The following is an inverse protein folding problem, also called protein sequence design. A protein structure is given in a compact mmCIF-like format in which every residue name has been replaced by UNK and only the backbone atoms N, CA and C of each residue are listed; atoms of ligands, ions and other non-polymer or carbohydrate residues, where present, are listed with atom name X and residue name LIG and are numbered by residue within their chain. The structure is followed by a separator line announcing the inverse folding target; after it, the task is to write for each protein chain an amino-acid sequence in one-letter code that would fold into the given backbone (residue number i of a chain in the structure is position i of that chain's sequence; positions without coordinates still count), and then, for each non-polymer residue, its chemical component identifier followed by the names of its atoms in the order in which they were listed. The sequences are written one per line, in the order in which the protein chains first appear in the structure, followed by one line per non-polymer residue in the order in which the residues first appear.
data_IF_479412610176
#
_entry.id   IF_479412610176
#
_cell.length_a   1.000
_cell.length_b   1.000
_cell.length_c   1.000
_cell.angle_alpha   90.00
_cell.angle_beta   90.00
_cell.angle_gamma   90.00
#
_symmetry.space_group_name_H-M   'P 1'
#
loop_
_entity.id
_entity.type
_entity.pdbx_description
1 polymer ?
#
# COMPACT_ATOMS: atom_id res chain seq x y z
N UNK A 1 68.31 -45.46 -13.63
CA UNK A 1 67.51 -45.25 -12.59
C UNK A 1 66.86 -44.50 -12.67
N UNK A 2 65.44 -44.81 -12.74
CA UNK A 2 63.94 -44.33 -12.78
C UNK A 2 63.63 -43.93 -11.49
N UNK A 3 63.33 -42.36 -11.14
CA UNK A 3 63.11 -42.16 -9.52
C UNK A 3 61.28 -42.09 -9.94
N UNK A 4 61.17 -42.99 -8.67
CA UNK A 4 59.56 -43.32 -8.62
C UNK A 4 59.27 -42.25 -7.89
N UNK A 5 57.94 -41.17 -8.83
CA UNK A 5 57.24 -39.54 -8.39
C UNK A 5 56.17 -40.38 -7.58
N UNK A 6 55.97 -39.81 -6.15
CA UNK A 6 55.60 -39.91 -5.44
C UNK A 6 54.34 -40.05 -5.06
N UNK A 7 53.05 -40.75 -5.36
CA UNK A 7 51.69 -40.46 -5.65
C UNK A 7 51.16 -39.49 -4.92
N UNK A 8 51.61 -38.77 -3.66
CA UNK A 8 51.83 -37.74 -2.71
C UNK A 8 51.92 -36.44 -3.35
N UNK A 9 52.47 -36.41 -4.48
CA UNK A 9 53.07 -34.71 -4.75
C UNK A 9 52.26 -34.30 -5.75
N UNK A 10 51.77 -35.24 -6.39
CA UNK A 10 50.21 -34.94 -7.17
C UNK A 10 49.08 -34.87 -7.14
N UNK A 11 49.03 -34.89 -5.61
CA UNK A 11 47.62 -34.23 -5.25
C UNK A 11 47.99 -32.88 -4.35
N UNK A 12 49.01 -32.44 -4.14
CA UNK A 12 49.47 -30.84 -3.86
C UNK A 12 49.17 -29.80 -4.86
N UNK A 13 49.46 -30.20 -6.34
CA UNK A 13 49.63 -29.32 -7.24
C UNK A 13 47.86 -28.97 -7.78
N UNK A 14 47.05 -30.47 -7.58
CA UNK A 14 45.52 -30.70 -7.73
C UNK A 14 44.88 -29.59 -7.01
N UNK A 15 45.23 -29.28 -5.52
CA UNK A 15 44.62 -28.42 -4.74
C UNK A 15 44.97 -27.30 -4.86
N UNK A 16 45.62 -26.72 -5.71
CA UNK A 16 46.20 -25.03 -5.95
C UNK A 16 45.34 -24.52 -7.11
N UNK A 17 44.55 -25.12 -7.50
CA UNK A 17 43.72 -24.93 -8.73
C UNK A 17 42.42 -25.47 -8.53
N UNK A 18 41.91 -25.21 -6.82
CA UNK A 18 40.66 -24.71 -7.11
C UNK A 18 40.43 -23.11 -7.06
N UNK A 19 39.93 -22.12 -8.32
CA UNK A 19 39.85 -20.91 -7.98
C UNK A 19 38.62 -21.11 -7.27
N UNK A 20 39.17 -19.88 -6.18
CA UNK A 20 37.97 -19.91 -5.15
C UNK A 20 36.87 -18.47 -5.59
N UNK A 21 36.05 -19.45 -5.84
CA UNK A 21 35.02 -18.66 -6.60
C UNK A 21 34.09 -17.76 -5.35
N UNK A 22 34.93 -17.14 -5.57
CA UNK A 22 34.19 -15.67 -4.97
C UNK A 22 32.75 -15.57 -5.29
N UNK A 23 31.98 -14.97 -4.37
CA UNK A 23 30.42 -15.43 -4.79
C UNK A 23 29.85 -13.95 -5.68
N UNK A 24 29.38 -13.95 -6.56
CA UNK A 24 29.46 -12.90 -7.39
C UNK A 24 29.02 -11.56 -6.33
N UNK A 25 28.48 -10.50 -7.13
CA UNK A 25 28.33 -9.43 -6.39
C UNK A 25 26.65 -9.61 -5.96
N UNK A 26 25.67 -10.11 -6.91
CA UNK A 26 24.75 -11.00 -6.57
C UNK A 26 24.26 -11.68 -6.21
N UNK A 27 24.72 -12.13 -5.57
CA UNK A 27 24.98 -13.28 -4.30
C UNK A 27 25.02 -12.59 -2.98
N UNK A 28 26.07 -12.10 -3.10
CA UNK A 28 26.71 -11.28 -1.63
C UNK A 28 25.07 -10.25 -1.54
N UNK A 29 24.81 -9.77 -2.31
CA UNK A 29 23.52 -8.53 -2.07
C UNK A 29 22.39 -9.30 -1.62
N UNK A 30 21.95 -10.78 -2.24
CA UNK A 30 20.79 -11.34 -1.90
C UNK A 30 20.54 -11.30 -0.27
N UNK A 31 22.29 -12.03 0.11
CA UNK A 31 21.93 -12.00 1.81
C UNK A 31 22.01 -11.06 2.29
N UNK A 32 21.68 -9.36 2.18
CA UNK A 32 21.81 -8.46 2.97
C UNK A 32 20.42 -7.92 3.01
N UNK A 33 19.62 -8.38 4.25
CA UNK A 33 18.72 -7.94 5.03
C UNK A 33 18.43 -7.01 5.10
N UNK A 34 17.80 -5.80 4.85
CA UNK A 34 17.61 -4.70 5.23
C UNK A 34 16.15 -4.15 6.04
N UNK A 35 15.50 -3.70 6.64
CA UNK A 35 14.19 -3.26 7.64
C UNK A 35 14.13 -2.39 6.93
N UNK A 36 12.83 -1.68 6.44
CA UNK A 36 12.55 -0.50 5.33
C UNK A 36 10.87 -0.76 6.24
N UNK A 37 10.64 1.04 6.03
CA UNK A 37 9.36 1.10 6.09
C UNK A 37 8.48 1.18 4.45
N UNK A 38 7.13 0.46 4.26
CA UNK A 38 6.37 0.54 3.69
C UNK A 38 5.29 1.73 2.95
N UNK A 39 4.85 2.04 2.16
CA UNK A 39 3.68 3.22 2.00
C UNK A 39 2.66 3.20 2.63
N UNK A 40 2.58 2.18 3.41
CA UNK A 40 1.40 2.07 4.89
C UNK A 40 1.51 2.54 6.15
N UNK A 41 2.75 2.22 6.25
CA UNK A 41 3.76 2.57 7.41
C UNK A 41 4.11 1.24 8.14
N UNK A 42 4.35 -0.21 7.38
CA UNK A 42 4.90 -1.28 8.07
C UNK A 42 6.30 -1.19 7.97
N UNK A 43 7.01 -1.99 8.93
CA UNK A 43 8.31 -2.31 9.10
C UNK A 43 8.28 -3.81 8.33
N UNK A 44 8.75 -3.77 6.87
CA UNK A 44 9.38 -4.99 6.16
C UNK A 44 10.57 -5.19 6.43
N UNK A 45 11.10 -6.65 6.17
CA UNK A 45 12.57 -6.73 6.07
C UNK A 45 12.26 -7.38 4.73
N UNK A 46 13.21 -6.71 3.96
CA UNK A 46 13.87 -7.69 2.29
C UNK A 46 15.08 -7.16 1.98
N UNK A 47 15.65 -7.76 0.50
CA UNK A 47 16.71 -7.22 -0.05
C UNK A 47 16.65 -5.82 -0.12
N UNK A 48 18.10 -5.22 -0.85
CA UNK A 48 18.48 -4.02 -1.53
C UNK A 48 17.45 -4.02 -2.55
N UNK A 49 17.17 -5.22 -3.38
CA UNK A 49 16.13 -4.99 -4.60
C UNK A 49 14.69 -4.83 -4.22
N UNK A 50 13.71 -5.13 -3.55
CA UNK A 50 12.67 -4.79 -2.65
C UNK A 50 12.53 -3.53 -2.42
N UNK A 51 13.89 -2.68 -1.61
CA UNK A 51 14.23 -1.35 -1.57
C UNK A 51 13.96 -0.72 -2.97
N UNK A 52 14.72 -0.86 -4.07
CA UNK A 52 14.56 -0.38 -5.76
C UNK A 52 13.11 -1.13 -5.82
N UNK A 53 12.56 -1.80 -5.71
CA UNK A 53 10.90 -1.80 -6.07
C UNK A 53 9.91 -0.89 -5.19
N UNK A 54 10.36 -0.90 -4.21
CA UNK A 54 9.41 0.26 -3.14
C UNK A 54 9.70 1.39 -3.83
N UNK A 55 10.65 2.65 -4.07
CA UNK A 55 11.37 3.22 -4.28
C UNK A 55 10.44 3.79 -6.18
N UNK A 56 10.65 2.68 -6.74
CA UNK A 56 9.64 2.69 -8.51
C UNK A 56 8.29 2.88 -8.11
N UNK A 57 7.81 2.10 -7.27
CA UNK A 57 6.12 2.08 -6.32
C UNK A 57 5.83 3.80 -5.58
N UNK A 58 6.71 4.27 -5.04
CA UNK A 58 6.95 5.17 -5.00
C UNK A 58 6.58 6.71 -5.95
N UNK A 59 7.18 6.86 -6.84
CA UNK A 59 7.83 7.15 -7.71
C UNK A 59 6.35 6.99 -8.40
N UNK A 60 5.35 6.09 -9.22
CA UNK A 60 4.74 5.41 -9.45
C UNK A 60 3.03 6.61 -9.16
N UNK A 61 3.20 6.22 -7.55
CA UNK A 61 2.13 6.90 -6.79
C UNK A 61 2.35 8.63 -7.14
N UNK A 62 3.40 8.93 -7.07
CA UNK A 62 3.72 10.46 -6.94
C UNK A 62 3.54 10.79 -8.22
N UNK A 63 4.07 10.08 -9.54
CA UNK A 63 3.45 10.04 -10.86
C UNK A 63 1.65 10.34 -11.10
N UNK A 64 1.32 9.30 -10.39
CA UNK A 64 -0.43 9.10 -10.44
C UNK A 64 -0.56 10.51 -9.50
N UNK A 65 -0.36 11.13 -8.80
CA UNK A 65 -0.91 12.07 -7.64
C UNK A 65 -0.43 13.65 -8.72
N UNK A 66 0.57 13.34 -9.54
CA UNK A 66 0.71 14.68 -10.50
C UNK A 66 -0.79 14.57 -12.11
N UNK A 67 -0.82 13.35 -12.27
CA UNK A 67 -2.22 13.19 -13.20
C UNK A 67 -3.33 13.51 -12.33
N UNK A 68 -3.83 13.41 -11.14
CA UNK A 68 -5.00 13.48 -10.30
C UNK A 68 -5.45 14.99 -10.41
N UNK A 69 -3.49 15.49 -9.94
CA UNK A 69 -3.74 16.86 -9.45
C UNK A 69 -3.88 18.08 -11.16
N UNK A 70 -3.12 17.58 -12.18
CA UNK A 70 -3.43 17.80 -12.97
C UNK A 70 -4.93 17.76 -13.88
N UNK A 71 -5.83 17.02 -13.31
CA UNK A 71 -6.86 16.88 -14.14
C UNK A 71 -8.10 17.87 -13.10
N UNK A 72 -7.67 17.79 -11.50
CA UNK A 72 -8.52 18.65 -10.58
C UNK A 72 -8.02 19.70 -11.06
N UNK A 73 -7.18 20.77 -11.80
CA UNK A 73 -6.94 21.66 -11.97
C UNK A 73 -7.47 22.17 -13.34
N UNK A 74 -8.29 21.43 -13.86
CA UNK A 74 -8.47 21.61 -15.25
C UNK A 74 -9.95 21.17 -15.19
N UNK A 75 -10.60 20.39 -14.53
CA UNK A 75 -12.03 19.80 -14.27
C UNK A 75 -12.39 20.93 -13.23
N UNK A 76 -11.87 21.38 -12.07
CA UNK A 76 -12.02 22.09 -11.05
C UNK A 76 -12.05 20.94 -9.51
N UNK A 77 -11.93 22.10 -8.50
CA UNK A 77 -11.64 21.28 -7.12
C UNK A 77 -12.68 20.63 -7.39
N UNK A 78 -12.87 18.92 -6.73
CA UNK A 78 -13.68 17.99 -6.24
C UNK A 78 -14.59 17.52 -7.42
N UNK A 79 -14.01 17.76 -8.92
CA UNK A 79 -14.88 16.81 -9.79
C UNK A 79 -15.64 15.68 -9.73
N UNK A 80 -14.89 15.10 -9.21
CA UNK A 80 -15.13 13.65 -8.69
C UNK A 80 -16.71 13.06 -7.77
N UNK A 81 -16.64 14.27 -7.06
CA UNK A 81 -17.80 14.38 -6.16
C UNK A 81 -19.67 14.45 -7.25
N UNK A 82 -19.31 15.01 -8.48
CA UNK A 82 -20.56 15.63 -9.03
C UNK A 82 -20.56 14.15 -10.16
N UNK A 83 -20.47 12.88 -9.91
CA UNK A 83 -20.47 11.64 -11.09
C UNK A 83 -21.60 11.39 -10.58
N UNK A 84 -22.64 11.45 -9.98
CA UNK A 84 -24.02 11.34 -9.71
C UNK A 84 -24.87 11.89 -10.03
N UNK A 85 -25.15 11.66 -11.72
CA UNK A 85 -26.04 12.03 -12.33
C UNK A 85 -27.88 12.48 -11.78
N UNK A 86 -27.92 13.32 -10.73
CA UNK A 86 -29.71 13.67 -10.54
C UNK A 86 -30.36 13.48 -11.64
N UNK A 87 -31.53 12.71 -11.51
CA UNK A 87 -32.44 12.64 -12.93
C UNK A 87 -33.19 13.55 -13.09
N UNK A 88 -32.86 15.19 -12.35
CA UNK A 88 -33.16 16.38 -12.86
C UNK A 88 -32.09 17.02 -14.03
N UNK A 89 -30.76 16.28 -13.40
CA UNK A 89 -30.16 17.45 -14.42
C UNK A 89 -30.42 17.52 -16.06
N UNK A 90 -30.28 18.33 -17.12
CA UNK A 90 -30.28 18.75 -18.19
C UNK A 90 -29.42 17.77 -18.94
N UNK A 91 -29.48 17.36 -20.02
CA UNK A 91 -29.21 16.65 -20.81
C UNK A 91 -27.69 16.17 -21.16
N UNK A 92 -26.86 17.83 -21.37
CA UNK A 92 -25.78 18.09 -21.32
C UNK A 92 -24.93 17.95 -20.39
N UNK A 93 -25.46 18.08 -19.23
CA UNK A 93 -24.86 18.15 -18.30
C UNK A 93 -24.90 16.22 -17.50
N UNK A 94 -25.75 15.34 -18.38
CA UNK A 94 -25.78 13.94 -18.17
C UNK A 94 -24.69 13.38 -18.38
N UNK A 95 -24.44 14.07 -20.02
CA UNK A 95 -22.89 13.56 -20.81
C UNK A 95 -22.24 13.89 -20.21
N UNK A 96 -21.75 15.60 -19.30
CA UNK A 96 -20.88 15.50 -19.34
C UNK A 96 -20.03 14.52 -17.80
N UNK A 97 -21.04 14.68 -16.94
CA UNK A 97 -21.40 13.27 -15.79
C UNK A 97 -20.83 12.33 -16.44
N UNK A 98 -21.43 11.13 -17.02
CA UNK A 98 -21.24 10.24 -17.58
C UNK A 98 -19.62 10.12 -18.02
N UNK A 99 -18.84 11.20 -19.24
CA UNK A 99 -17.97 11.14 -19.36
C UNK A 99 -16.68 11.25 -18.18
N UNK A 100 -17.50 12.02 -17.29
CA UNK A 100 -16.29 12.37 -15.76
C UNK A 100 -16.44 10.56 -14.82
N UNK A 101 -17.69 10.52 -14.50
CA UNK A 101 -17.41 8.83 -14.16
C UNK A 101 -16.48 7.68 -14.89
N UNK A 102 -16.67 8.01 -16.42
CA UNK A 102 -15.64 7.04 -17.48
C UNK A 102 -14.40 7.30 -16.95
N UNK A 103 -13.70 8.83 -16.72
CA UNK A 103 -12.41 9.14 -16.15
C UNK A 103 -12.15 8.59 -15.38
N UNK A 104 -12.90 8.77 -14.12
CA UNK A 104 -12.42 8.44 -12.45
C UNK A 104 -12.62 7.25 -12.66
N UNK A 105 -13.52 5.93 -13.30
CA UNK A 105 -13.07 4.73 -12.66
C UNK A 105 -11.89 4.34 -13.54
N UNK A 106 -11.53 4.86 -14.26
CA UNK A 106 -10.02 4.79 -15.22
C UNK A 106 -9.13 5.14 -14.03
N UNK A 107 -9.12 6.40 -13.56
CA UNK A 107 -8.16 6.74 -12.63
C UNK A 107 -7.93 5.81 -11.64
N UNK A 108 -9.12 5.40 -10.55
CA UNK A 108 -9.04 4.74 -9.78
C UNK A 108 -8.76 3.36 -10.19
N UNK A 109 -9.01 2.57 -11.13
CA UNK A 109 -7.71 1.34 -11.59
C UNK A 109 -6.62 1.76 -11.35
N UNK A 110 -6.28 2.42 -11.83
CA UNK A 110 -4.89 3.17 -11.94
C UNK A 110 -3.95 3.35 -10.35
N UNK A 111 -4.80 3.60 -9.44
CA UNK A 111 -4.49 3.82 -7.87
C UNK A 111 -5.09 5.17 -7.50
N UNK A 112 -5.53 5.45 -6.27
CA UNK A 112 -6.04 6.74 -5.91
C UNK A 112 -4.63 7.19 -4.73
N UNK A 113 -4.21 7.99 -5.43
CA UNK A 113 -2.81 8.60 -4.18
C UNK A 113 -3.55 8.87 -2.76
N UNK A 114 -2.79 8.28 -2.06
CA UNK A 114 -3.08 8.36 -0.31
C UNK A 114 -3.67 9.87 0.01
N UNK A 115 -3.21 11.02 -0.34
CA UNK A 115 -4.04 12.14 0.40
C UNK A 115 -5.40 12.69 -0.20
N UNK A 116 -5.91 11.56 -1.52
CA UNK A 116 -7.04 11.88 -1.62
C UNK A 116 -8.03 10.89 -1.04
N UNK A 117 -7.38 9.46 -0.96
CA UNK A 117 -8.03 8.16 -0.40
C UNK A 117 -9.25 8.85 0.59
N UNK A 118 -9.39 9.80 1.66
CA UNK A 118 -9.79 9.82 2.44
C UNK A 118 -11.34 10.76 1.77
N UNK A 119 -11.18 11.62 1.06
CA UNK A 119 -12.06 12.00 0.24
C UNK A 119 -13.07 11.26 -0.85
N UNK A 120 -12.22 10.70 -1.67
CA UNK A 120 -13.17 9.90 -2.68
C UNK A 120 -13.63 8.73 -2.17
N UNK A 121 -12.96 7.76 -1.28
CA UNK A 121 -13.65 6.95 -0.81
C UNK A 121 -14.73 7.13 0.20
N UNK A 122 -14.75 8.10 1.19
CA UNK A 122 -15.85 8.58 1.28
C UNK A 122 -17.37 9.07 0.52
N UNK A 123 -16.67 9.45 -0.45
CA UNK A 123 -17.97 10.00 -1.45
C UNK A 123 -18.24 8.84 -2.20
N UNK A 124 -17.48 7.83 -2.77
CA UNK A 124 -17.56 6.45 -3.70
C UNK A 124 -18.71 5.51 -2.74
N UNK A 125 -18.12 5.42 -1.60
CA UNK A 125 -18.68 4.53 -0.51
C UNK A 125 -20.40 4.36 -0.53
N UNK A 126 -20.92 5.77 -0.49
CA UNK A 126 -22.53 6.55 -0.20
C UNK A 126 -22.18 6.71 0.90
N UNK A 127 -20.86 6.84 2.14
CA UNK A 127 -20.79 7.07 3.09
C UNK A 127 -21.41 8.61 3.65
N UNK A 128 -21.26 9.37 3.07
CA UNK A 128 -21.15 10.86 2.87
C UNK A 128 -22.88 11.07 2.77
N UNK A 129 -23.53 10.18 2.14
CA UNK A 129 -24.61 9.98 1.98
C UNK A 129 -25.57 9.26 3.35
N UNK A 130 -24.83 8.81 4.00
CA UNK A 130 -25.72 8.03 5.01
C UNK A 130 -25.72 9.15 5.97
N UNK A 131 -23.95 9.44 6.26
CA UNK A 131 -23.80 10.76 7.31
C UNK A 131 -24.89 12.47 6.88
N UNK A 132 -25.36 12.19 6.11
CA UNK A 132 -26.21 13.34 5.93
C UNK A 132 -27.77 12.94 6.53
N UNK A 133 -27.69 11.96 6.37
CA UNK A 133 -28.82 11.13 6.94
C UNK A 133 -29.47 11.04 8.05
N UNK A 134 -28.27 11.10 9.50
CA UNK A 134 -27.92 11.15 10.55
C UNK A 134 -27.91 12.64 10.91
N UNK A 135 -28.68 13.01 12.48
CA UNK A 135 -27.58 13.89 12.99
C UNK A 135 -26.38 13.25 13.11
N UNK A 136 -25.34 14.82 13.77
CA UNK A 136 -23.84 14.59 13.76
C UNK A 136 -23.76 13.86 15.42
N UNK A 137 -24.44 14.09 16.27
CA UNK A 137 -24.46 12.95 17.24
C UNK A 137 -24.54 11.48 17.31
N UNK A 138 -24.83 11.32 15.79
CA UNK A 138 -25.59 10.02 15.69
C UNK A 138 -24.27 8.59 16.11
N UNK A 139 -23.16 9.02 15.57
CA UNK A 139 -22.12 7.84 16.37
C UNK A 139 -21.78 7.96 17.20
N UNK A 140 -21.87 9.10 18.03
CA UNK A 140 -21.66 9.66 18.98
C UNK A 140 -22.13 8.64 20.61
N UNK A 141 -23.42 9.36 19.97
CA UNK A 141 -24.44 8.66 20.69
C UNK A 141 -25.00 6.80 21.08
N UNK A 142 -24.39 6.35 19.55
CA UNK A 142 -23.98 5.15 19.26
C UNK A 142 -22.85 4.04 20.15
N UNK A 143 -21.97 5.16 20.16
CA UNK A 143 -20.70 4.62 21.16
C UNK A 143 -20.98 4.50 22.78
N UNK A 144 -21.15 5.81 23.26
CA UNK A 144 -21.60 6.08 24.21
C UNK A 144 -23.14 5.05 24.58
N UNK A 145 -24.36 4.65 24.08
CA UNK A 145 -24.85 3.05 24.03
C UNK A 145 -24.19 1.98 24.66
N UNK A 146 -23.13 2.03 24.10
CA UNK A 146 -22.10 0.23 24.18
C UNK A 146 -21.65 0.60 25.00
N UNK A 147 -20.86 1.62 25.82
CA UNK A 147 -19.85 2.17 26.36
C UNK A 147 -20.03 0.97 28.05
N UNK A 148 -18.86 0.94 28.24
CA UNK A 148 -19.04 -0.37 29.13
C UNK A 148 -19.82 -1.66 29.44
N UNK A 149 -20.42 -2.15 28.12
CA UNK A 149 -21.17 -3.10 27.67
C UNK A 149 -20.08 -3.98 27.21
N UNK A 150 -20.43 -5.74 27.86
CA UNK A 150 -19.72 -6.47 27.50
C UNK A 150 -20.50 -7.42 26.42
N UNK A 151 -20.88 -7.37 25.34
CA UNK A 151 -21.26 -7.90 24.12
C UNK A 151 -20.69 -9.27 23.71
N UNK A 152 -21.01 -9.95 22.55
CA UNK A 152 -20.43 -10.73 22.04
C UNK A 152 -19.54 -10.47 20.82
N UNK A 153 -19.89 -9.29 20.48
CA UNK A 153 -19.38 -8.66 19.36
C UNK A 153 -18.33 -7.63 20.18
N UNK A 154 -18.01 -7.12 21.24
CA UNK A 154 -16.76 -6.57 21.92
C UNK A 154 -15.88 -7.38 22.56
N UNK A 155 -16.50 -8.70 22.76
CA UNK A 155 -15.65 -9.44 23.16
C UNK A 155 -14.64 -10.26 21.67
N UNK A 156 -15.52 -10.27 20.28
CA UNK A 156 -14.45 -10.31 19.58
C UNK A 156 -13.97 -9.92 18.74
N UNK A 157 -14.10 -8.03 19.06
CA UNK A 157 -13.39 -7.17 18.37
C UNK A 157 -12.24 -6.99 19.41
N UNK A 158 -12.48 -7.45 21.02
CA UNK A 158 -11.07 -7.58 21.88
C UNK A 158 -10.08 -8.67 21.65
N UNK A 159 -10.87 -9.60 21.11
CA UNK A 159 -9.89 -10.57 20.64
C UNK A 159 -9.37 -11.15 19.31
N UNK A 160 -9.84 -9.72 18.07
CA UNK A 160 -9.10 -9.70 17.43
C UNK A 160 -7.97 -8.24 16.91
N UNK A 161 -8.48 -7.07 17.67
CA UNK A 161 -7.65 -6.11 18.30
C UNK A 161 -5.98 -6.40 17.91
N UNK A 162 -5.42 -7.17 18.50
CA UNK A 162 -4.04 -7.62 18.95
C UNK A 162 -3.67 -8.06 17.37
N UNK A 163 -4.03 -8.81 17.12
CA UNK A 163 -3.66 -9.90 15.45
C UNK A 163 -4.12 -8.92 14.40
N UNK A 164 -4.81 -7.95 14.96
CA UNK A 164 -5.32 -6.67 13.54
C UNK A 164 -3.99 -5.78 12.90
N UNK A 165 -3.09 -6.13 12.57
CA UNK A 165 -2.32 -5.32 11.98
C UNK A 165 -0.90 -5.18 13.13
N UNK A 166 -0.27 -6.56 13.36
CA UNK A 166 0.62 -6.20 14.50
C UNK A 166 1.60 -5.17 13.95
N UNK A 167 2.54 -4.68 14.69
CA UNK A 167 3.71 -4.11 14.20
C UNK A 167 3.53 -2.79 13.92
N UNK A 168 2.34 -2.12 13.66
CA UNK A 168 2.34 -0.50 12.98
C UNK A 168 2.29 0.33 14.23
N UNK A 169 3.10 1.28 13.66
CA UNK A 169 3.62 2.05 14.92
C UNK A 169 2.69 3.26 15.07
N UNK A 170 1.53 3.17 14.90
CA UNK A 170 0.06 3.79 15.58
C UNK A 170 -0.76 3.13 15.25
N UNK A 171 -1.01 1.77 14.95
CA UNK A 171 -2.28 0.85 15.58
C UNK A 171 -2.13 0.04 16.45
N UNK A 172 -0.71 -0.37 16.88
CA UNK A 172 -0.30 -0.88 18.30
C UNK A 172 -0.13 0.08 19.41
N UNK A 173 -0.71 1.37 19.38
CA UNK A 173 -0.58 2.49 20.36
C UNK A 173 -1.84 2.46 21.26
N UNK A 174 -1.31 2.52 22.68
CA UNK A 174 -2.50 2.02 23.72
C UNK A 174 -3.91 3.25 23.28
N UNK A 175 -4.94 3.09 23.50
CA UNK A 175 -6.01 3.42 23.77
C UNK A 175 -5.96 4.91 24.63
#
# INVERSE_FOLDING_TARGET
MYGTQSRRDLALEFQAQIPILRPSIHSRRANITVKFQDLYGFTVEGNVDDVNVLNEVREKVRQQGRVWWALEASKGANWYLQTHASATLKASLKFSALANAITLKRLIRKGIPPALRPKIWFSLSGAAKKKSTVPESYYNDLTKAVEDKVTPATRQIDHDLPRTFPGHSWLDTPE
#
